data_IF_205867999705
#
_entry.id   IF_205867999705
#
_cell.length_a   1.000
_cell.length_b   1.000
_cell.length_c   1.000
_cell.angle_alpha   90.00
_cell.angle_beta   90.00
_cell.angle_gamma   90.00
#
_symmetry.space_group_name_H-M   'P 1'
#
loop_
_entity.id
_entity.type
_entity.pdbx_description
1 polymer ?
#
# COMPACT_ATOMS: atom_id res chain seq x y z
N UNK A 1 18.38 -21.36 6.00
CA UNK A 1 19.43 -20.55 5.86
C UNK A 1 19.72 -20.30 3.93
N UNK A 2 19.48 -18.79 4.13
CA UNK A 2 19.53 -18.22 2.85
C UNK A 2 20.40 -18.50 2.22
N UNK A 3 20.33 -19.16 0.99
CA UNK A 3 21.61 -19.03 0.22
C UNK A 3 22.08 -17.43 -0.30
N UNK A 4 23.46 -17.52 -0.50
CA UNK A 4 24.03 -16.68 -1.47
C UNK A 4 22.79 -15.79 -2.11
N UNK A 5 22.83 -15.96 -3.63
CA UNK A 5 21.77 -15.82 -3.94
C UNK A 5 20.67 -15.23 -3.79
N UNK A 6 20.21 -15.86 -2.89
CA UNK A 6 18.61 -15.60 -2.52
C UNK A 6 19.13 -13.69 -1.28
N UNK A 7 20.18 -14.05 -0.88
CA UNK A 7 20.53 -12.46 -0.03
C UNK A 7 20.93 -11.77 -0.89
N UNK A 8 21.77 -11.88 -2.11
CA UNK A 8 22.33 -11.01 -3.27
C UNK A 8 20.46 -10.69 -3.71
N UNK A 9 19.61 -11.39 -3.95
CA UNK A 9 17.85 -10.72 -4.54
C UNK A 9 17.43 -9.96 -3.46
N UNK A 10 17.69 -10.47 -2.45
CA UNK A 10 16.77 -9.81 -1.54
C UNK A 10 17.62 -8.01 -1.24
N UNK A 11 19.03 -8.17 -1.40
CA UNK A 11 19.60 -6.90 -1.45
C UNK A 11 19.30 -6.38 -2.51
N UNK A 12 18.59 -6.46 -3.77
CA UNK A 12 18.65 -5.76 -4.96
C UNK A 12 17.12 -5.19 -4.81
N UNK A 13 16.28 -6.04 -4.71
CA UNK A 13 14.43 -5.83 -4.11
C UNK A 13 14.89 -4.31 -3.25
N UNK A 14 15.45 -4.88 -2.21
CA UNK A 14 15.35 -3.94 -1.01
C UNK A 14 16.17 -2.13 -1.59
N UNK A 15 17.26 -2.25 -1.76
CA UNK A 15 17.52 -1.05 -2.24
C UNK A 15 16.79 -0.35 -3.90
N UNK A 16 16.46 -1.77 -4.73
CA UNK A 16 15.85 -0.76 -5.80
C UNK A 16 14.03 -0.18 -5.52
N UNK A 17 13.34 -1.17 -3.80
CA UNK A 17 12.82 -0.43 -3.37
C UNK A 17 12.93 0.89 -2.81
N UNK A 18 13.82 1.49 -2.18
CA UNK A 18 14.74 2.68 -2.09
C UNK A 18 14.54 3.98 -2.90
N UNK A 19 14.70 3.17 -3.81
CA UNK A 19 15.14 4.06 -5.49
C UNK A 19 14.00 4.61 -6.12
N UNK A 20 13.01 3.30 -6.46
CA UNK A 20 11.40 3.56 -6.41
C UNK A 20 10.48 4.00 -6.13
N UNK A 21 10.54 4.33 -4.47
CA UNK A 21 9.85 4.97 -3.40
C UNK A 21 10.18 6.60 -3.47
N UNK A 22 11.62 6.60 -3.82
CA UNK A 22 12.45 8.20 -3.67
C UNK A 22 11.91 9.13 -5.21
N UNK A 23 12.12 8.24 -6.11
CA UNK A 23 12.56 9.04 -7.33
C UNK A 23 11.38 8.92 -8.60
N UNK A 24 10.25 7.60 -8.14
CA UNK A 24 9.71 7.06 -9.36
C UNK A 24 10.03 5.85 -9.86
N UNK A 25 9.40 5.10 -11.07
CA UNK A 25 9.54 4.11 -11.87
C UNK A 25 10.60 4.76 -13.12
N UNK A 26 10.24 5.25 -13.44
CA UNK A 26 10.88 5.79 -14.95
C UNK A 26 12.57 6.45 -14.59
N UNK A 27 12.57 7.37 -13.64
CA UNK A 27 14.16 7.26 -13.44
C UNK A 27 15.09 6.51 -12.77
N UNK A 28 14.56 5.26 -12.64
CA UNK A 28 15.42 4.73 -12.33
C UNK A 28 16.13 3.36 -13.22
N UNK A 29 17.28 3.49 -13.60
CA UNK A 29 18.01 3.05 -14.27
C UNK A 29 18.70 1.58 -13.26
N UNK A 30 19.27 0.72 -14.67
CA UNK A 30 19.90 -0.83 -14.15
C UNK A 30 21.26 -0.07 -13.45
N UNK A 31 21.51 0.83 -13.95
CA UNK A 31 23.38 1.68 -13.65
C UNK A 31 22.68 1.99 -12.30
N UNK A 32 21.86 3.09 -11.38
CA UNK A 32 21.81 3.10 -10.50
C UNK A 32 21.65 2.49 -9.64
N UNK A 33 20.93 0.96 -9.98
CA UNK A 33 20.52 -0.41 -8.91
C UNK A 33 22.22 -0.80 -8.74
N UNK A 34 22.74 -0.74 -9.87
CA UNK A 34 24.59 -1.32 -9.41
C UNK A 34 24.78 -0.43 -8.52
N UNK A 35 24.94 0.76 -8.61
CA UNK A 35 25.15 2.03 -7.43
C UNK A 35 25.00 1.51 -6.45
N UNK A 36 23.68 1.48 -5.94
CA UNK A 36 22.78 1.59 -5.19
C UNK A 36 23.25 -0.06 -3.83
N UNK A 37 23.61 -1.23 -4.79
CA UNK A 37 24.14 -2.33 -4.45
C UNK A 37 25.10 -2.67 -4.06
N UNK A 38 26.47 -1.93 -5.23
CA UNK A 38 27.62 -2.10 -4.48
C UNK A 38 28.11 -3.11 -6.12
N UNK A 39 27.00 -3.99 -6.69
CA UNK A 39 27.09 -4.80 -7.65
C UNK A 39 27.65 -4.71 -8.91
N UNK A 40 28.71 -5.17 -9.67
CA UNK A 40 28.89 -5.57 -11.51
C UNK A 40 27.69 -5.55 -11.79
N UNK A 41 27.68 -5.20 -13.07
CA UNK A 41 26.42 -4.89 -14.15
C UNK A 41 26.68 -6.42 -14.76
N UNK A 42 27.39 -7.55 -14.29
CA UNK A 42 27.16 -8.60 -14.99
C UNK A 42 26.16 -9.55 -13.66
N UNK A 43 27.09 -9.01 -12.64
CA UNK A 43 26.12 -9.55 -10.79
C UNK A 43 25.10 -9.16 -11.19
N UNK A 44 24.16 -8.01 -10.86
CA UNK A 44 23.11 -7.86 -11.22
C UNK A 44 22.48 -8.46 -12.47
N UNK A 45 22.86 -8.71 -13.84
CA UNK A 45 21.76 -8.75 -15.07
C UNK A 45 21.89 -10.70 -14.34
N UNK A 46 22.49 -11.37 -13.58
CA UNK A 46 22.52 -12.92 -13.30
C UNK A 46 21.33 -12.70 -12.75
N UNK A 47 21.08 -12.01 -11.88
CA UNK A 47 19.33 -11.59 -11.13
C UNK A 47 18.09 -11.58 -12.31
N UNK A 48 17.87 -10.02 -12.61
CA UNK A 48 17.27 -9.67 -13.29
C UNK A 48 17.63 -9.07 -14.60
N UNK A 49 16.53 -8.94 -15.49
CA UNK A 49 16.66 -8.57 -17.29
C UNK A 49 16.76 -7.12 -16.96
N UNK A 50 15.64 -6.44 -16.36
CA UNK A 50 15.91 -4.86 -16.31
C UNK A 50 15.01 -4.46 -15.27
N UNK A 51 15.23 -3.16 -14.82
CA UNK A 51 14.47 -2.79 -13.76
C UNK A 51 12.36 -3.08 -13.59
N UNK A 52 11.84 -3.17 -14.82
CA UNK A 52 10.66 -3.06 -14.98
C UNK A 52 10.37 -4.99 -14.12
N UNK A 53 11.55 -6.01 -14.33
CA UNK A 53 11.29 -7.16 -13.73
C UNK A 53 11.60 -7.53 -12.48
N UNK A 54 12.29 -5.86 -11.70
CA UNK A 54 12.28 -5.75 -10.17
C UNK A 54 11.23 -5.28 -9.86
N UNK A 55 11.10 -4.30 -10.36
CA UNK A 55 9.75 -3.82 -9.84
C UNK A 55 8.45 -4.70 -9.94
N UNK A 56 8.22 -5.44 -11.08
CA UNK A 56 6.95 -6.35 -10.58
C UNK A 56 7.47 -7.09 -9.39
N UNK A 57 8.90 -7.71 -9.44
CA UNK A 57 8.87 -8.55 -8.08
C UNK A 57 8.73 -7.86 -6.83
N UNK A 58 8.69 -6.94 -6.80
CA UNK A 58 8.79 -6.16 -5.80
C UNK A 58 7.45 -5.76 -5.44
N UNK A 59 6.45 -5.85 -6.11
CA UNK A 59 4.87 -5.51 -5.99
C UNK A 59 4.39 -7.19 -5.70
N UNK A 60 5.22 -8.19 -6.25
CA UNK A 60 4.85 -9.49 -5.84
C UNK A 60 4.68 -9.94 -4.10
N UNK A 61 6.18 -9.63 -4.07
CA UNK A 61 6.53 -9.42 -2.66
C UNK A 61 5.82 -8.67 -1.72
N UNK A 62 5.03 -7.38 -2.51
CA UNK A 62 4.55 -6.71 -1.14
C UNK A 62 3.09 -7.18 -1.13
N UNK A 63 2.72 -8.04 -2.00
CA UNK A 63 0.70 -8.96 -2.43
C UNK A 63 1.34 -9.72 -1.71
N UNK A 64 2.15 -10.20 -1.35
CA UNK A 64 2.41 -11.77 -0.89
C UNK A 64 2.42 -11.29 0.98
N UNK A 65 3.11 -10.57 1.21
CA UNK A 65 3.71 -9.93 2.52
C UNK A 65 2.11 -9.09 3.30
N UNK A 66 0.92 -8.61 2.68
CA UNK A 66 0.03 -7.95 3.05
C UNK A 66 -0.29 -7.61 4.48
N UNK A 67 0.24 -6.60 4.97
CA UNK A 67 0.22 -6.12 6.46
C UNK A 67 -0.91 -5.81 6.87
N UNK A 68 -2.13 -5.61 5.74
CA UNK A 68 -3.48 -4.99 6.27
C UNK A 68 -4.15 -6.68 5.41
N UNK A 69 -3.93 -7.54 6.33
CA UNK A 69 -5.02 -9.12 5.67
C UNK A 69 -6.08 -9.38 6.60
N UNK A 70 -6.87 -8.44 5.89
CA UNK A 70 -8.09 -8.27 6.76
C UNK A 70 -9.12 -9.67 6.93
N UNK A 71 -8.23 -10.74 6.21
CA UNK A 71 -9.90 -11.91 5.58
C UNK A 71 -8.61 -12.51 7.11
N UNK A 72 -7.69 -12.69 7.34
CA UNK A 72 -7.08 -13.59 8.83
C UNK A 72 -7.85 -13.05 9.74
N UNK A 73 -7.80 -11.70 9.88
CA UNK A 73 -8.07 -11.15 11.49
C UNK A 73 -9.45 -11.22 11.90
N UNK A 74 -10.09 -11.57 10.38
CA UNK A 74 -12.05 -11.99 10.78
C UNK A 74 -11.72 -12.95 10.62
N UNK A 75 -10.92 -13.91 10.39
CA UNK A 75 -11.07 -15.43 10.43
C UNK A 75 -10.95 -15.61 12.05
N UNK A 76 -9.94 -15.00 12.20
CA UNK A 76 -9.57 -14.95 14.15
C UNK A 76 -10.78 -14.64 14.72
N UNK A 77 -11.55 -14.30 14.40
CA UNK A 77 -12.53 -13.27 14.83
C UNK A 77 -12.79 -11.70 15.65
N UNK A 78 -11.40 -11.38 15.37
CA UNK A 78 -11.28 -10.12 15.64
C UNK A 78 -12.45 -8.96 15.67
N UNK A 79 -12.63 -7.96 16.43
CA UNK A 79 -13.46 -6.97 16.10
C UNK A 79 -13.46 -5.94 14.99
N UNK A 80 -14.27 -5.86 14.26
CA UNK A 80 -14.08 -4.57 12.87
C UNK A 80 -13.71 -3.57 13.36
N UNK A 81 -13.36 -2.94 14.09
CA UNK A 81 -12.90 -1.69 14.46
C UNK A 81 -11.86 -1.75 15.23
N UNK A 82 -11.13 -2.72 16.08
CA UNK A 82 -10.46 -3.11 15.56
C UNK A 82 -9.05 -3.04 14.37
N UNK A 83 -9.52 -3.94 13.34
CA UNK A 83 -9.18 -4.03 12.16
C UNK A 83 -9.18 -3.13 11.36
N UNK A 84 -10.57 -1.87 11.76
CA UNK A 84 -10.72 -0.56 10.78
C UNK A 84 -9.25 -0.14 11.57
N UNK A 85 -9.25 0.09 12.72
CA UNK A 85 -8.29 1.41 13.61
C UNK A 85 -6.85 1.16 13.31
N UNK A 86 -6.63 -0.55 13.05
CA UNK A 86 -4.94 -1.26 12.34
C UNK A 86 -4.83 -0.40 10.97
N UNK A 87 -5.68 -0.60 10.43
CA UNK A 87 -5.84 -0.21 8.49
C UNK A 87 -5.46 1.29 8.60
N UNK A 88 -6.55 2.17 9.26
CA UNK A 88 -6.57 3.63 9.28
C UNK A 88 -4.81 4.14 9.86
N UNK A 89 -4.41 3.25 11.13
CA UNK A 89 -3.40 3.65 11.66
C UNK A 89 -2.00 3.83 10.75
N UNK A 90 -2.11 2.36 10.20
CA UNK A 90 -1.13 1.93 8.74
C UNK A 90 -1.36 3.31 8.02
N UNK A 91 -2.28 3.66 7.38
CA UNK A 91 -2.67 4.69 6.31
C UNK A 91 -2.25 5.61 6.57
N UNK A 92 -2.72 6.22 7.75
CA UNK A 92 -1.60 8.00 8.80
C UNK A 92 -0.73 7.87 8.44
N UNK A 93 0.38 6.48 8.72
CA UNK A 93 1.60 6.36 8.44
C UNK A 93 2.16 6.33 7.46
N UNK A 94 1.75 5.91 6.20
CA UNK A 94 1.57 5.85 4.61
C UNK A 94 1.59 7.31 4.24
N UNK A 95 0.73 8.50 4.29
CA UNK A 95 0.42 9.31 3.95
C UNK A 95 1.39 10.57 5.02
N UNK A 96 1.96 9.71 6.15
CA UNK A 96 2.93 11.35 6.97
C UNK A 96 4.38 10.69 6.08
N UNK A 97 4.82 9.82 5.66
CA UNK A 97 5.83 9.37 4.84
C UNK A 97 5.65 9.15 3.32
N UNK A 98 5.03 9.94 2.38
CA UNK A 98 4.97 9.96 0.90
C UNK A 98 6.45 9.74 0.03
N UNK A 99 7.45 9.51 0.81
CA UNK A 99 8.91 9.23 0.07
C UNK A 99 9.08 7.85 0.39
N UNK A 100 8.51 7.10 1.18
CA UNK A 100 9.18 5.44 1.03
C UNK A 100 8.14 5.27 0.81
N UNK A 101 6.89 5.73 0.03
CA UNK A 101 5.71 4.90 -0.78
C UNK A 101 6.33 4.94 -2.05
N UNK A 102 5.53 3.37 -2.99
CA UNK A 102 5.83 3.26 -4.28
C UNK A 102 4.61 3.50 -5.31
N UNK A 103 3.51 4.87 -4.45
CA UNK A 103 2.58 5.32 -5.13
C UNK A 103 2.96 6.04 -6.68
N UNK A 104 4.01 6.90 -6.41
CA UNK A 104 4.78 7.46 -7.71
C UNK A 104 5.20 6.20 -8.83
N UNK A 105 5.88 5.54 -8.56
CA UNK A 105 6.49 4.37 -9.36
C UNK A 105 5.40 3.92 -9.82
N UNK A 106 4.27 3.21 -9.05
CA UNK A 106 3.19 2.41 -9.28
C UNK A 106 2.03 3.35 -10.28
N UNK A 107 2.06 4.14 -9.90
CA UNK A 107 1.14 4.83 -11.24
C UNK A 107 2.10 5.52 -12.41
N UNK A 108 3.48 5.67 -12.67
CA UNK A 108 4.81 5.77 -14.02
C UNK A 108 4.62 4.14 -14.60
N UNK A 109 4.30 3.30 -13.77
CA UNK A 109 4.61 1.89 -14.22
C UNK A 109 3.44 1.67 -14.66
N UNK A 110 1.92 1.56 -14.48
CA UNK A 110 1.23 1.79 -15.33
C UNK A 110 0.95 2.26 -16.29
N UNK A 111 0.89 3.50 -16.52
CA UNK A 111 0.56 4.60 -17.35
C UNK A 111 2.25 4.03 -18.25
N UNK A 112 3.06 3.65 -18.22
CA UNK A 112 4.17 3.26 -19.40
C UNK A 112 4.23 2.05 -19.86
N UNK A 113 4.10 0.84 -18.85
CA UNK A 113 4.20 -0.47 -19.33
C UNK A 113 2.93 -1.16 -19.27
N UNK A 114 2.37 -1.32 -17.87
CA UNK A 114 1.26 -2.21 -17.68
C UNK A 114 -0.13 -1.62 -16.71
N UNK A 115 -1.43 -0.91 -17.48
CA UNK A 115 -2.24 -0.55 -16.91
C UNK A 115 -3.48 -2.09 -15.84
N UNK A 116 -3.28 -3.26 -16.73
CA UNK A 116 -3.67 -4.13 -16.43
C UNK A 116 -3.59 -4.06 -14.81
N UNK A 117 -2.62 -4.39 -14.43
CA UNK A 117 -1.53 -4.41 -13.07
C UNK A 117 -2.39 -3.36 -12.20
N UNK A 118 -2.70 -2.76 -12.16
CA UNK A 118 -3.02 -1.27 -11.63
C UNK A 118 -4.50 -1.49 -11.02
N UNK A 119 -5.19 -2.15 -12.32
CA UNK A 119 -6.58 -2.75 -12.18
C UNK A 119 -6.90 -3.87 -10.99
N UNK A 120 -5.85 -4.80 -11.04
CA UNK A 120 -5.94 -5.89 -10.45
C UNK A 120 -5.71 -5.25 -9.01
N UNK A 121 -4.86 -4.48 -8.79
CA UNK A 121 -4.92 -3.96 -7.38
C UNK A 121 -5.96 -3.15 -6.80
N UNK A 122 -6.55 -2.30 -7.38
CA UNK A 122 -7.47 -1.76 -7.33
C UNK A 122 -8.86 -2.98 -7.05
N UNK A 123 -9.10 -3.51 -8.09
CA UNK A 123 -9.92 -4.63 -7.74
C UNK A 123 -9.85 -5.04 -6.08
N UNK A 124 -8.55 -5.90 -5.87
CA UNK A 124 -8.17 -6.42 -4.61
C UNK A 124 -7.91 -6.08 -3.28
N UNK A 125 -8.09 -4.26 -3.12
CA UNK A 125 -8.06 -3.08 -2.57
C UNK A 125 -9.71 -3.63 -2.09
N UNK A 126 -10.56 -2.61 -2.94
CA UNK A 126 -11.90 -2.77 -3.06
C UNK A 126 -12.57 -3.86 -2.85
N UNK A 127 -12.17 -5.35 -2.80
CA UNK A 127 -12.86 -6.45 -2.46
C UNK A 127 -12.42 -6.60 -0.91
N UNK A 128 -11.44 -6.37 -0.20
CA UNK A 128 -10.56 -6.32 1.39
C UNK A 128 -11.64 -4.99 2.23
N UNK A 129 -11.85 -4.03 1.50
CA UNK A 129 -12.56 -2.99 2.14
C UNK A 129 -14.58 -3.61 2.49
N UNK A 130 -14.68 -3.92 0.71
CA UNK A 130 -15.93 -4.25 0.79
C UNK A 130 -16.15 -5.52 1.93
N UNK A 131 -15.11 -6.13 1.96
CA UNK A 131 -15.35 -7.61 2.86
C UNK A 131 -15.27 -7.00 4.57
N UNK A 132 -14.47 -6.30 4.98
CA UNK A 132 -14.39 -5.38 6.26
C UNK A 132 -15.61 -4.68 6.44
N UNK A 133 -15.81 -3.99 5.69
CA UNK A 133 -17.49 -3.31 5.78
C UNK A 133 -18.60 -4.23 6.33
N UNK A 134 -19.02 -5.01 5.27
CA UNK A 134 -19.59 -6.05 5.12
C UNK A 134 -20.27 -6.86 6.61
N UNK A 135 -18.39 -7.28 6.88
CA UNK A 135 -18.55 -7.99 8.30
C UNK A 135 -18.48 -7.23 9.36
N UNK A 136 -18.38 -5.75 9.77
CA UNK A 136 -18.69 -4.86 10.54
C UNK A 136 -20.30 -4.73 10.77
N UNK A 137 -20.61 -4.10 9.38
CA UNK A 137 -22.02 -3.91 9.78
C UNK A 137 -22.78 -5.55 9.76
N UNK A 138 -22.43 -6.77 9.19
CA UNK A 138 -22.79 -7.84 10.29
C UNK A 138 -22.73 -8.53 11.78
N UNK A 139 -21.74 -7.55 12.46
CA UNK A 139 -21.37 -7.83 13.75
C UNK A 139 -22.11 -6.77 14.56
N UNK A 140 -22.85 -5.53 13.83
CA UNK A 140 -23.26 -4.47 14.54
C UNK A 140 -22.39 -3.25 14.90
N UNK A 141 -21.05 -3.95 14.79
CA UNK A 141 -19.76 -2.75 15.04
C UNK A 141 -20.32 -1.07 14.42
N UNK A 142 -20.81 -1.73 12.63
CA UNK A 142 -20.57 -0.69 11.73
C UNK A 142 -21.91 -0.16 11.53
N UNK A 143 -22.01 1.30 11.50
CA UNK A 143 -23.34 1.61 10.72
C UNK A 143 -23.67 0.99 9.34
N UNK A 144 -24.99 0.88 9.54
CA UNK A 144 -25.51 0.59 7.70
C UNK A 144 -25.26 1.74 6.89
N UNK A 145 -24.24 1.20 5.35
CA UNK A 145 -24.13 2.28 5.02
C UNK A 145 -24.29 1.56 3.31
N UNK A 146 -24.29 2.51 2.64
CA UNK A 146 -23.65 2.12 0.93
C UNK A 146 -21.96 1.89 0.51
N UNK A 147 -21.82 0.43 1.31
CA UNK A 147 -20.65 -0.07 1.19
C UNK A 147 -19.87 0.60 -0.32
N UNK A 148 -20.50 -0.26 -1.33
CA UNK A 148 -19.84 0.74 -3.21
C UNK A 148 -19.24 2.17 -2.61
N UNK A 149 -20.22 3.28 -1.97
CA UNK A 149 -19.70 4.45 -1.85
C UNK A 149 -18.54 4.71 -0.66
N UNK A 150 -18.96 4.30 0.06
CA UNK A 150 -17.68 4.53 1.33
C UNK A 150 -16.38 3.76 0.82
N UNK A 151 -16.38 2.43 0.35
CA UNK A 151 -15.05 1.80 0.00
C UNK A 151 -14.86 2.79 -1.50
N UNK A 152 -15.52 3.37 -2.12
CA UNK A 152 -14.86 4.42 -3.77
C UNK A 152 -14.21 5.40 -2.98
N UNK A 153 -14.70 5.92 -1.71
CA UNK A 153 -13.94 7.21 -0.59
C UNK A 153 -12.51 6.84 -0.54
N UNK A 154 -12.63 5.62 0.31
CA UNK A 154 -11.57 4.93 1.11
C UNK A 154 -10.44 5.13 0.47
N UNK A 155 -10.76 4.42 -0.78
CA UNK A 155 -9.53 3.94 -2.03
C UNK A 155 -9.41 5.26 -2.79
N UNK A 156 -10.29 6.05 -2.99
CA UNK A 156 -9.91 7.13 -4.17
C UNK A 156 -8.89 8.32 -3.35
N UNK A 157 -9.52 8.72 -2.19
CA UNK A 157 -9.30 9.54 -1.15
C UNK A 157 -7.55 9.15 -0.91
N UNK A 158 -7.37 8.03 -0.11
CA UNK A 158 -6.00 7.65 0.46
C UNK A 158 -4.93 7.61 -0.87
N UNK A 159 -5.68 7.44 -2.47
CA UNK A 159 -4.33 7.34 -2.85
C UNK A 159 -4.31 8.69 -3.84
N UNK A 160 -5.36 9.51 -3.65
CA UNK A 160 -5.35 10.84 -3.63
C UNK A 160 -4.15 11.45 -2.80
N UNK A 161 -4.48 11.70 -1.97
CA UNK A 161 -3.65 11.59 -0.75
C UNK A 161 -1.92 11.33 -0.87
N UNK A 162 -2.08 10.31 -1.03
CA UNK A 162 -0.38 9.74 -1.71
C UNK A 162 0.18 10.40 -2.31
N UNK A 163 -0.50 10.64 -3.50
CA UNK A 163 0.04 11.21 -4.60
C UNK A 163 0.32 12.68 -4.69
N UNK A 164 -0.76 13.19 -4.04
CA UNK A 164 -0.55 14.88 -3.72
C UNK A 164 0.52 15.07 -2.67
N UNK A 165 0.34 14.73 -1.80
CA UNK A 165 1.29 14.83 -0.83
C UNK A 165 2.71 15.13 -0.89
N UNK A 166 3.12 14.35 -2.01
CA UNK A 166 4.56 14.15 -2.77
C UNK A 166 4.79 15.81 -3.46
N UNK A 167 3.80 16.35 -3.44
CA UNK A 167 3.90 17.75 -4.13
C UNK A 167 3.15 19.00 -3.46
N UNK A 168 2.20 18.84 -2.48
CA UNK A 168 1.95 19.16 -1.62
C UNK A 168 2.31 19.14 0.18
N UNK A 169 2.75 20.36 0.75
CA UNK A 169 3.38 19.57 1.98
C UNK A 169 1.88 19.90 2.85
N UNK A 170 1.37 18.67 3.43
CA UNK A 170 0.33 18.38 4.42
C UNK A 170 0.89 18.03 5.78
N UNK A 171 0.14 18.29 6.69
CA UNK A 171 0.05 18.05 8.09
C UNK A 171 -0.81 16.89 8.36
N UNK A 172 -0.02 16.24 9.99
CA UNK A 172 -0.99 15.42 10.35
C UNK A 172 -2.42 15.30 10.62
N UNK A 173 -2.72 16.82 11.15
CA UNK A 173 -3.81 17.54 11.07
C UNK A 173 -4.98 17.19 9.79
N UNK A 174 -4.27 16.99 8.24
CA UNK A 174 -5.55 16.66 7.59
C UNK A 174 -5.48 15.41 7.21
N UNK A 175 -4.56 14.63 7.38
CA UNK A 175 -4.29 13.48 7.37
C UNK A 175 -5.78 12.55 8.62
N UNK A 176 -5.29 13.19 9.54
CA UNK A 176 -6.64 12.52 11.00
C UNK A 176 -7.67 13.03 10.66
N UNK A 177 -8.12 13.84 9.71
CA UNK A 177 -9.30 14.90 9.53
C UNK A 177 -9.74 13.93 8.63
N UNK A 178 -9.61 13.25 7.33
CA UNK A 178 -9.75 11.81 6.61
C UNK A 178 -9.88 10.97 7.24
N UNK A 179 -9.16 10.13 8.13
CA UNK A 179 -9.34 9.21 8.55
C UNK A 179 -10.59 9.05 9.95
N UNK A 180 -10.41 9.83 10.38
CA UNK A 180 -11.75 10.65 11.32
C UNK A 180 -13.52 10.54 11.09
N UNK A 181 -12.95 11.12 9.52
CA UNK A 181 -13.87 10.87 8.99
C UNK A 181 -14.69 9.90 8.40
N UNK A 182 -13.67 8.50 8.23
CA UNK A 182 -13.66 7.14 8.01
C UNK A 182 -14.44 6.79 9.36
N UNK A 183 -13.92 7.24 10.26
CA UNK A 183 -14.36 6.37 11.54
C UNK A 183 -16.23 6.77 11.85
N UNK A 184 -16.18 7.95 12.04
CA UNK A 184 -17.51 9.09 11.96
C UNK A 184 -18.65 8.14 11.24
N UNK A 185 -18.51 8.07 9.77
CA UNK A 185 -18.96 7.15 9.04
C UNK A 185 -19.45 5.79 9.52
N UNK A 186 -18.34 4.89 9.75
CA UNK A 186 -18.50 3.68 9.87
C UNK A 186 -18.47 2.88 11.58
N UNK A 187 -18.02 3.53 12.47
CA UNK A 187 -18.02 3.40 13.72
C UNK A 187 -19.83 4.06 14.57
N UNK A 188 -20.55 3.12 14.39
CA UNK A 188 -21.66 3.50 15.33
C UNK A 188 -21.35 4.29 16.71
N UNK A 189 -21.69 5.17 17.16
CA UNK A 189 -21.37 6.62 17.94
C UNK A 189 -21.89 6.01 19.76
N UNK A 190 -22.45 4.61 19.71
CA UNK A 190 -22.22 4.14 20.84
C UNK A 190 -21.35 3.31 21.25
N UNK A 191 -20.17 3.25 20.28
CA UNK A 191 -19.20 2.30 20.39
C UNK A 191 -18.02 3.57 20.34
N UNK A 192 -17.82 4.48 20.11
CA UNK A 192 -16.90 5.76 20.08
C UNK A 192 -16.51 6.48 21.18
N UNK A 193 -17.36 5.71 22.15
CA UNK A 193 -16.78 6.22 23.83
C UNK A 193 -15.76 5.31 24.86
N UNK A 194 -15.69 4.17 24.19
CA UNK A 194 -15.27 3.22 24.59
C UNK A 194 -13.43 3.32 24.14
N UNK A 195 -13.22 3.87 23.67
CA UNK A 195 -11.16 4.25 22.61
C UNK A 195 -10.45 4.96 23.45
#
# INVERSE_FOLDING_TARGET
MNSKKERTRELILNKSYELFAKNGFKQITMKDVCEATGLSRGGLYSHFAGTDQIFETILEVINQKDEMNFEKEMNEGMSAIDILESALHLMEDEMLHPEDSLSLAMYEYAVAIDRDLMNDFNQIGEKKWTDLICYGIKRGEFNEVDVHEIVSVILYVYQGVRMWSRIVDMTDVTFRAITNHIRKQLIKESMRDDS
#
